data_IF_419769339311
#
_entry.id   IF_419769339311
#
_cell.length_a   1.000
_cell.length_b   1.000
_cell.length_c   1.000
_cell.angle_alpha   90.00
_cell.angle_beta   90.00
_cell.angle_gamma   90.00
#
_symmetry.space_group_name_H-M   'P 1'
#
loop_
_entity.id
_entity.type
_entity.pdbx_description
1 polymer ?
#
# COMPACT_ATOMS: atom_id res chain seq x y z
N UNK A 1 9.29 -12.17 13.52
CA UNK A 1 9.55 -10.26 14.01
C UNK A 1 8.54 -9.21 13.09
N UNK A 2 7.95 -8.27 13.99
CA UNK A 2 6.80 -7.17 13.69
C UNK A 2 8.18 -6.57 12.35
N UNK A 3 6.98 -6.34 11.63
CA UNK A 3 7.65 -4.97 10.40
C UNK A 3 7.57 -4.18 11.20
N UNK A 4 8.79 -3.32 10.83
CA UNK A 4 9.45 -2.16 11.70
C UNK A 4 8.32 -0.44 10.75
N UNK A 5 7.57 0.12 11.38
CA UNK A 5 6.26 0.77 10.38
C UNK A 5 7.19 2.04 9.83
N UNK A 6 6.84 2.18 8.90
CA UNK A 6 8.01 3.68 8.13
C UNK A 6 6.56 5.11 8.13
N UNK A 7 6.61 6.28 7.39
CA UNK A 7 6.29 6.54 6.88
C UNK A 7 6.25 6.79 5.36
N UNK A 8 5.55 7.60 4.61
CA UNK A 8 5.29 7.88 2.92
C UNK A 8 6.86 7.99 3.16
N UNK A 9 7.43 9.37 3.72
CA UNK A 9 8.28 10.21 3.03
C UNK A 9 9.81 9.15 3.14
N UNK A 10 9.84 7.99 4.62
CA UNK A 10 10.92 8.18 4.39
C UNK A 10 11.11 6.85 3.52
N UNK A 11 9.88 6.01 2.35
CA UNK A 11 10.33 4.85 1.29
C UNK A 11 11.33 5.87 0.95
N UNK A 12 11.85 4.46 -0.09
CA UNK A 12 12.60 5.10 -0.84
C UNK A 12 12.21 5.69 -2.10
N UNK A 13 12.98 6.48 -2.88
CA UNK A 13 12.49 7.62 -3.75
C UNK A 13 11.43 6.05 -5.14
N UNK A 14 12.40 5.43 -5.59
CA UNK A 14 11.60 4.67 -6.25
C UNK A 14 10.29 3.97 -5.94
N UNK A 15 10.50 3.85 -4.71
CA UNK A 15 9.05 3.21 -3.74
C UNK A 15 7.94 4.04 -4.64
N UNK A 16 8.39 5.44 -4.12
CA UNK A 16 7.51 6.47 -4.16
C UNK A 16 6.93 6.79 -5.29
N UNK A 17 7.78 7.20 -6.21
CA UNK A 17 7.13 7.40 -7.93
C UNK A 17 6.82 6.01 -8.16
N UNK A 18 6.77 5.28 -8.15
CA UNK A 18 6.02 4.03 -8.51
C UNK A 18 4.77 3.94 -8.02
N UNK A 19 4.54 4.20 -7.05
CA UNK A 19 3.01 4.29 -6.70
C UNK A 19 2.76 5.94 -7.31
N UNK A 20 3.11 6.65 -7.38
CA UNK A 20 2.58 7.74 -8.24
C UNK A 20 2.46 8.04 -9.50
N UNK A 21 3.46 7.27 -10.07
CA UNK A 21 3.36 6.70 -11.83
C UNK A 21 1.63 6.09 -11.84
N UNK A 22 0.94 5.48 -10.99
CA UNK A 22 -0.20 4.27 -10.84
C UNK A 22 -1.52 5.42 -10.28
N UNK A 23 -1.24 6.48 -9.51
CA UNK A 23 -2.10 7.04 -9.04
C UNK A 23 -2.15 8.43 -9.48
N UNK A 24 -0.85 9.11 -9.55
CA UNK A 24 -0.78 10.65 -10.19
C UNK A 24 0.22 11.13 -8.15
N UNK A 25 0.78 12.43 -8.37
CA UNK A 25 1.62 13.25 -7.51
C UNK A 25 0.42 12.90 -6.04
N UNK A 26 1.36 12.47 -4.96
CA UNK A 26 0.83 12.54 -3.77
C UNK A 26 1.03 13.86 -3.01
N UNK A 27 -0.02 14.32 -2.63
CA UNK A 27 0.12 15.66 -1.98
C UNK A 27 -0.13 15.77 -1.38
N UNK A 28 -0.20 14.65 0.15
CA UNK A 28 -0.50 14.73 1.46
C UNK A 28 -0.20 12.32 1.69
N UNK A 29 0.57 12.53 3.11
CA UNK A 29 0.43 11.21 3.35
C UNK A 29 0.14 10.93 4.77
N UNK A 30 -0.62 10.35 5.46
CA UNK A 30 -0.99 9.76 7.24
C UNK A 30 -0.40 8.24 6.79
N UNK A 31 0.38 8.11 7.80
CA UNK A 31 0.59 6.65 8.31
C UNK A 31 -0.47 6.36 9.07
N UNK A 32 -1.29 5.06 8.98
CA UNK A 32 -2.39 4.32 9.83
C UNK A 32 -1.38 4.28 11.07
N UNK A 33 -2.35 4.48 12.50
CA UNK A 33 -1.89 4.12 13.55
C UNK A 33 -1.74 2.91 13.63
N UNK A 34 -2.34 2.00 13.36
CA UNK A 34 -2.74 0.39 13.36
C UNK A 34 -2.13 -0.42 12.08
N UNK A 35 -2.30 -1.69 12.29
CA UNK A 35 -1.34 -2.09 11.11
C UNK A 35 -0.28 -3.33 11.45
N UNK A 36 -0.51 -4.34 12.01
CA UNK A 36 0.39 -5.34 12.49
C UNK A 36 1.00 -5.88 11.42
N UNK A 37 0.81 -6.02 10.28
CA UNK A 37 1.42 -6.82 9.32
C UNK A 37 2.10 -6.06 8.22
N UNK A 38 2.45 -4.65 8.38
CA UNK A 38 3.01 -3.88 7.12
C UNK A 38 4.02 -3.01 7.72
N UNK A 39 5.03 -3.11 6.94
CA UNK A 39 6.13 -1.88 7.13
C UNK A 39 5.63 -0.47 6.50
N UNK A 40 5.09 -0.20 5.43
CA UNK A 40 4.19 0.64 5.54
C UNK A 40 2.46 0.68 5.77
N UNK A 41 1.76 1.44 5.98
CA UNK A 41 0.51 1.65 6.02
C UNK A 41 -0.31 2.94 5.94
N UNK A 42 -0.58 3.25 4.75
CA UNK A 42 -0.64 5.09 4.61
C UNK A 42 -1.53 5.01 4.06
N UNK A 43 -2.42 6.47 4.60
CA UNK A 43 -3.86 6.63 3.41
C UNK A 43 -3.28 8.14 2.75
N UNK A 44 -2.90 7.72 1.61
CA UNK A 44 -2.47 9.49 0.58
C UNK A 44 -3.37 9.94 -0.09
N UNK A 45 -3.15 11.34 -0.21
CA UNK A 45 -4.16 11.93 -1.17
C UNK A 45 -3.41 12.73 -2.39
N UNK A 46 -4.00 12.25 -3.33
CA UNK A 46 -3.59 12.98 -5.08
C UNK A 46 -4.57 13.99 -5.05
N UNK A 47 -4.25 14.60 -6.19
CA UNK A 47 -5.45 15.40 -6.46
C UNK A 47 -6.44 15.08 -6.88
N UNK A 48 -7.14 13.53 -7.23
CA UNK A 48 -8.46 13.18 -7.88
C UNK A 48 -8.84 12.16 -6.74
N UNK A 49 -8.06 11.70 -5.97
CA UNK A 49 -8.61 10.47 -5.04
C UNK A 49 -7.74 10.21 -4.19
N UNK A 50 -8.43 9.85 -2.56
CA UNK A 50 -7.41 9.27 -1.83
C UNK A 50 -7.25 7.87 -1.80
N UNK A 51 -6.72 7.29 -1.51
CA UNK A 51 -6.10 6.08 -1.51
C UNK A 51 -5.37 5.23 0.07
N UNK A 52 -5.65 3.89 -0.06
CA UNK A 52 -4.83 2.96 1.27
C UNK A 52 -3.56 2.18 0.37
N UNK A 53 -2.43 2.61 1.19
CA UNK A 53 -1.21 2.17 0.49
C UNK A 53 -0.69 1.27 1.44
N UNK A 54 -0.68 0.02 1.59
CA UNK A 54 0.24 -1.19 2.43
C UNK A 54 1.10 -1.72 1.59
N UNK A 55 2.39 -2.35 3.04
CA UNK A 55 3.21 -3.25 2.16
C UNK A 55 4.54 -3.30 3.17
N UNK A 56 5.33 -4.19 2.60
CA UNK A 56 6.50 -4.46 3.28
C UNK A 56 7.62 -5.07 2.38
N UNK A 57 9.17 -4.97 3.58
CA UNK A 57 9.95 -4.84 2.57
C UNK A 57 10.18 -6.31 1.74
N UNK A 58 10.42 -6.63 0.69
CA UNK A 58 10.97 -7.63 0.10
C UNK A 58 11.36 -8.79 0.41
N UNK A 59 12.26 -8.89 1.00
CA UNK A 59 12.76 -10.01 2.46
C UNK A 59 11.83 -10.04 3.50
N UNK A 60 11.21 -9.16 4.08
CA UNK A 60 10.59 -9.87 5.03
C UNK A 60 9.96 -10.79 4.69
N UNK A 61 9.57 -12.02 5.73
CA UNK A 61 8.79 -13.05 5.52
C UNK A 61 7.55 -12.71 5.13
N UNK A 62 7.15 -11.80 5.60
CA UNK A 62 5.63 -11.43 5.32
C UNK A 62 5.45 -10.90 3.62
N UNK A 63 5.95 -11.24 3.38
CA UNK A 63 6.17 -10.74 1.99
C UNK A 63 5.08 -11.79 0.59
N UNK A 64 4.90 -13.28 1.46
CA UNK A 64 4.49 -14.27 0.78
C UNK A 64 2.80 -13.98 1.07
N UNK A 65 2.44 -13.49 2.56
CA UNK A 65 1.34 -13.19 2.92
C UNK A 65 0.96 -12.12 2.17
N UNK A 66 1.30 -10.51 1.88
CA UNK A 66 1.00 -9.74 0.98
C UNK A 66 0.84 -9.70 -0.27
N UNK A 67 1.35 -11.16 -1.17
CA UNK A 67 1.34 -11.63 -2.31
C UNK A 67 0.13 -12.52 -2.03
N UNK A 68 -0.37 -13.35 -1.44
CA UNK A 68 -1.36 -14.35 -1.29
C UNK A 68 -2.34 -13.12 -1.42
N UNK A 69 -2.71 -11.81 -0.38
CA UNK A 69 -3.66 -11.20 -0.02
C UNK A 69 -3.67 -10.51 -1.73
N UNK A 70 -2.80 -9.82 -2.08
CA UNK A 70 -3.05 -9.56 -3.82
C UNK A 70 -3.37 -10.44 -4.78
N UNK A 71 -3.51 -11.59 -4.75
CA UNK A 71 -3.76 -12.57 -5.54
C UNK A 71 -5.28 -13.04 -5.37
N UNK A 72 -5.53 -12.93 -4.29
CA UNK A 72 -7.26 -12.84 -4.29
C UNK A 72 -7.96 -11.71 -3.85
N UNK A 73 -7.59 -11.16 -4.28
CA UNK A 73 -8.37 -9.64 -4.54
C UNK A 73 -9.34 -9.46 -5.19
N UNK A 74 -8.83 -10.04 -6.61
CA UNK A 74 -9.72 -10.04 -7.83
C UNK A 74 -10.59 -10.82 -7.47
N UNK A 75 -11.07 -11.73 -6.75
CA UNK A 75 -11.81 -12.55 -6.15
C UNK A 75 -12.52 -12.45 -5.56
N UNK A 76 -12.50 -11.30 -4.66
CA UNK A 76 -13.32 -10.98 -3.30
C UNK A 76 -14.57 -9.77 -3.80
N UNK A 77 -15.61 -10.64 -3.07
CA UNK A 77 -16.98 -9.48 -3.33
C UNK A 77 -16.71 -7.79 -3.52
N UNK A 78 -17.83 -7.34 -4.63
CA UNK A 78 -17.60 -5.92 -4.44
C UNK A 78 -17.90 -5.30 -3.14
N UNK A 79 -18.24 -5.50 -2.01
CA UNK A 79 -17.93 -4.79 -0.64
C UNK A 79 -16.69 -4.89 -0.40
N UNK A 80 -15.80 -5.53 -0.90
CA UNK A 80 -14.18 -5.39 -0.90
C UNK A 80 -13.35 -4.18 -1.80
N UNK A 81 -12.54 -3.74 -0.60
CA UNK A 81 -11.85 -2.81 -1.51
C UNK A 81 -10.86 -3.47 -2.70
N UNK A 82 -11.30 -2.76 -3.71
CA UNK A 82 -10.33 -3.66 -5.04
C UNK A 82 -8.77 -3.13 -5.26
N UNK A 83 -7.90 -4.12 -5.66
CA UNK A 83 -6.51 -3.56 -5.69
C UNK A 83 -6.42 -2.55 -7.04
N UNK A 84 -6.22 -1.51 -6.81
CA UNK A 84 -5.97 -0.92 -7.91
C UNK A 84 -4.53 -1.11 -8.60
N UNK A 85 -3.11 -1.12 -7.83
CA UNK A 85 -1.95 -1.71 -8.32
C UNK A 85 -1.43 -2.85 -7.21
N UNK A 86 -0.36 -3.34 -7.53
CA UNK A 86 0.35 -3.98 -7.07
C UNK A 86 1.90 -4.36 -7.11
N UNK A 87 2.70 -3.61 -7.02
CA UNK A 87 3.98 -3.12 -7.10
C UNK A 87 5.16 -3.57 -6.69
N UNK A 88 6.09 -3.98 -6.94
CA UNK A 88 7.43 -4.04 -6.34
C UNK A 88 8.89 -3.22 -7.05
N UNK A 89 8.89 -2.48 -6.25
CA UNK A 89 10.21 -1.62 -6.56
C UNK A 89 10.84 -1.02 -5.34
N UNK A 90 11.85 -0.41 -5.77
CA UNK A 90 13.12 -0.36 -4.22
C UNK A 90 12.95 -1.08 -3.07
N UNK A 91 12.94 -2.47 -3.18
CA UNK A 91 12.75 -3.60 -2.12
C UNK A 91 11.64 -3.34 -1.32
N UNK A 92 10.53 -3.24 -1.83
CA UNK A 92 9.19 -3.54 -1.46
C UNK A 92 8.15 -3.87 -2.56
N UNK A 93 7.38 -4.42 -1.51
CA UNK A 93 6.56 -5.11 -2.06
C UNK A 93 5.52 -4.65 -1.65
N UNK A 94 4.02 -3.97 -2.42
CA UNK A 94 3.41 -2.93 -2.10
C UNK A 94 2.00 -3.13 -2.74
N UNK A 95 0.97 -2.81 -2.09
CA UNK A 95 -0.37 -2.68 -2.52
C UNK A 95 -1.32 -1.61 -2.64
N UNK A 96 -1.67 -1.36 -3.33
CA UNK A 96 -2.85 0.40 -3.42
C UNK A 96 -4.28 -0.08 -3.51
N UNK A 97 -5.02 0.58 -2.59
CA UNK A 97 -6.62 0.25 -2.71
C UNK A 97 -7.03 1.81 -2.98
N UNK A 98 -8.11 1.75 -3.11
CA UNK A 98 -9.37 3.15 -2.97
C UNK A 98 -9.26 3.00 -1.49
N UNK A 99 -9.71 4.19 -0.62
CA UNK A 99 -9.94 4.39 0.32
C UNK A 99 -11.67 4.21 0.80
N UNK A 100 -11.41 3.21 1.07
CA UNK A 100 -12.95 2.45 1.78
C UNK A 100 -13.87 3.39 2.43
N UNK A 101 -14.67 4.60 2.24
CA UNK A 101 -15.78 5.05 3.16
C UNK A 101 -16.61 4.24 3.18
N UNK A 102 -16.52 3.40 4.55
CA UNK A 102 -18.15 2.62 4.43
C UNK A 102 -19.11 3.78 4.65
N UNK A 103 -20.03 3.17 3.81
CA UNK A 103 -21.58 3.44 4.49
C UNK A 103 -21.82 3.15 5.24
#
# INVERSE_FOLDING_TARGET
MPVTRIHWDDLPLDARHAVEQHVGRVLHAETAPAGLNSGIAATVRTAGSTLFIKGVPTDHPQTGTQQREAAINPHLPAASPRLLCHVRAGGWDRSTFPLWRGV
#
